data_IF_192087908367
#
_entry.id   IF_192087908367
#
_cell.length_a   1.000
_cell.length_b   1.000
_cell.length_c   1.000
_cell.angle_alpha   90.00
_cell.angle_beta   90.00
_cell.angle_gamma   90.00
#
_symmetry.space_group_name_H-M   'P 1'
#
loop_
_entity.id
_entity.type
_entity.pdbx_description
1 polymer ?
#
# COMPACT_ATOMS: atom_id res chain seq x y z
N UNK A 1 -43.19 14.73 53.57
CA UNK A 1 -43.48 14.14 51.97
C UNK A 1 -42.40 13.06 51.40
N UNK A 2 -43.20 12.42 50.72
CA UNK A 2 -43.03 11.98 49.43
C UNK A 2 -42.51 9.87 49.95
N UNK A 3 -43.06 9.15 49.64
CA UNK A 3 -42.90 7.42 49.51
C UNK A 3 -41.47 7.41 48.26
N UNK A 4 -41.25 6.40 48.24
CA UNK A 4 -41.32 5.17 47.82
C UNK A 4 -40.13 4.09 47.22
N UNK A 5 -40.59 3.04 47.66
CA UNK A 5 -39.96 1.66 47.64
C UNK A 5 -39.70 1.44 46.15
N UNK A 6 -37.89 0.60 45.79
CA UNK A 6 -38.43 -0.49 44.62
C UNK A 6 -37.14 -1.13 44.76
N UNK A 7 -37.53 -2.57 45.35
CA UNK A 7 -36.01 -3.44 44.75
C UNK A 7 -36.20 -3.45 43.29
N UNK A 8 -34.71 -3.61 42.86
CA UNK A 8 -34.48 -3.97 41.44
C UNK A 8 -33.32 -4.76 41.47
N UNK A 9 -33.44 -6.37 41.32
CA UNK A 9 -31.90 -7.29 40.87
C UNK A 9 -32.22 -6.39 39.68
N UNK A 10 -31.10 -6.03 39.31
CA UNK A 10 -30.81 -6.87 37.90
C UNK A 10 -29.41 -7.51 37.32
N UNK A 11 -29.17 -8.91 37.69
CA UNK A 11 -28.34 -9.94 36.94
C UNK A 11 -28.05 -9.66 35.06
N UNK A 12 -26.83 -9.00 35.02
CA UNK A 12 -27.06 -9.39 33.62
C UNK A 12 -25.17 -9.50 33.35
N UNK A 13 -24.26 -10.30 33.04
CA UNK A 13 -23.62 -10.90 32.17
C UNK A 13 -23.15 -10.08 31.12
N UNK A 14 -21.80 -9.16 31.48
CA UNK A 14 -21.17 -8.70 30.38
C UNK A 14 -19.54 -9.70 29.92
N UNK A 15 -20.34 -11.14 30.07
CA UNK A 15 -19.51 -11.46 29.10
C UNK A 15 -19.50 -11.47 27.69
N UNK A 16 -18.74 -11.69 26.67
CA UNK A 16 -18.96 -10.94 25.42
C UNK A 16 -18.64 -9.59 24.47
N UNK A 17 -17.66 -9.07 24.59
CA UNK A 17 -17.30 -8.95 23.23
C UNK A 17 -16.10 -8.10 22.91
N UNK A 18 -14.91 -8.61 23.03
CA UNK A 18 -13.51 -8.65 22.79
C UNK A 18 -13.64 -8.94 21.34
N UNK A 19 -14.57 -8.05 20.76
CA UNK A 19 -14.86 -8.47 18.71
C UNK A 19 -13.29 -7.60 18.98
N UNK A 20 -12.19 -8.08 18.22
CA UNK A 20 -11.45 -7.60 17.75
C UNK A 20 -11.93 -7.12 16.22
N UNK A 21 -12.26 -5.86 16.15
CA UNK A 21 -12.56 -5.03 14.94
C UNK A 21 -11.80 -5.71 13.76
N UNK A 22 -11.60 -6.62 13.31
CA UNK A 22 -10.65 -6.76 11.85
C UNK A 22 -11.21 -5.37 11.36
N UNK A 23 -10.21 -4.45 11.57
CA UNK A 23 -10.04 -3.66 10.86
C UNK A 23 -10.07 -3.74 9.38
N UNK A 24 -11.29 -3.39 8.74
CA UNK A 24 -11.05 -3.46 7.24
C UNK A 24 -9.82 -2.91 6.39
N UNK A 25 -9.46 -3.55 5.61
CA UNK A 25 -8.41 -3.25 5.05
C UNK A 25 -8.84 -2.39 3.98
N UNK A 26 -8.39 -0.91 3.97
CA UNK A 26 -8.61 0.28 3.36
C UNK A 26 -7.40 0.28 2.34
N UNK A 27 -7.33 -0.67 0.72
CA UNK A 27 -6.25 0.07 0.13
C UNK A 27 -6.48 1.48 -0.54
N UNK A 28 -7.96 2.30 -0.91
CA UNK A 28 -7.87 3.54 -0.94
C UNK A 28 -7.31 4.63 -0.44
N UNK A 29 -7.61 4.37 0.82
CA UNK A 29 -6.72 5.41 1.86
C UNK A 29 -5.52 4.87 1.87
N UNK A 30 -4.90 3.75 1.58
CA UNK A 30 -3.07 3.75 1.68
C UNK A 30 -2.85 4.51 0.48
N UNK A 31 -3.54 4.36 -0.59
CA UNK A 31 -2.81 4.71 -1.96
C UNK A 31 -2.73 6.54 -1.95
N UNK A 32 -4.25 6.72 -0.83
CA UNK A 32 -4.19 8.34 -0.93
C UNK A 32 -3.43 8.86 0.04
N UNK A 33 -3.40 8.55 0.95
CA UNK A 33 -2.12 8.81 1.79
C UNK A 33 -0.32 8.99 1.47
N UNK A 34 -0.28 7.75 0.38
CA UNK A 34 0.89 7.39 -0.24
C UNK A 34 0.99 8.81 -1.37
N UNK A 35 0.42 8.71 -2.04
CA UNK A 35 -0.09 10.01 -3.15
C UNK A 35 0.28 11.65 -2.52
N UNK A 36 -0.34 11.75 -1.11
CA UNK A 36 0.05 13.06 -0.83
C UNK A 36 0.93 13.42 -0.24
N UNK A 37 1.33 12.41 0.56
CA UNK A 37 2.25 12.40 0.94
C UNK A 37 3.98 12.23 0.45
N UNK A 38 3.90 11.53 -0.53
CA UNK A 38 5.22 11.50 -1.78
C UNK A 38 4.99 13.01 -2.09
N UNK A 39 3.85 13.22 -2.98
CA UNK A 39 3.52 14.91 -3.60
C UNK A 39 3.84 16.23 -2.75
N UNK A 40 4.18 15.82 -1.28
CA UNK A 40 4.49 16.85 -0.31
C UNK A 40 6.22 16.77 -0.12
N UNK A 41 6.40 15.65 0.27
CA UNK A 41 7.93 15.58 0.60
C UNK A 41 8.26 14.33 -0.03
N UNK A 42 8.69 14.76 -1.24
CA UNK A 42 9.04 13.62 -2.27
C UNK A 42 10.63 12.53 -1.41
N UNK A 43 11.01 13.46 -0.39
CA UNK A 43 12.05 12.57 -0.24
C UNK A 43 12.06 11.33 1.26
N UNK A 44 10.60 11.50 1.60
CA UNK A 44 10.11 10.61 2.52
C UNK A 44 9.58 9.01 1.92
N UNK A 45 9.03 9.71 0.36
CA UNK A 45 8.34 8.98 0.01
C UNK A 45 8.57 6.92 -0.13
N UNK A 46 10.37 6.55 -0.31
CA UNK A 46 10.20 5.73 0.22
C UNK A 46 10.27 4.83 1.48
N UNK A 47 10.41 5.50 2.44
CA UNK A 47 9.94 4.97 3.60
C UNK A 47 8.55 4.99 3.87
N UNK A 48 7.39 5.82 3.31
CA UNK A 48 5.83 6.30 2.83
C UNK A 48 5.33 4.64 2.31
N UNK A 49 6.13 4.14 1.13
CA UNK A 49 5.89 3.33 0.15
C UNK A 49 6.25 2.04 0.87
N UNK A 50 7.42 1.91 1.65
CA UNK A 50 7.50 0.94 2.54
C UNK A 50 6.16 0.41 3.81
N UNK A 51 6.20 1.77 4.59
CA UNK A 51 4.71 1.38 5.22
C UNK A 51 3.22 0.94 4.58
N UNK A 52 3.42 1.62 3.31
CA UNK A 52 2.15 1.28 2.77
C UNK A 52 2.46 -0.44 2.40
N UNK A 53 3.24 -0.71 1.52
CA UNK A 53 3.64 -2.28 1.28
C UNK A 53 3.85 -3.51 2.79
N UNK A 54 4.28 -2.84 3.77
CA UNK A 54 4.18 -3.75 5.05
C UNK A 54 2.21 -3.39 5.47
N UNK A 55 1.67 -2.62 5.44
CA UNK A 55 0.40 -2.58 5.19
C UNK A 55 -0.68 -3.61 5.11
N UNK A 56 -0.03 -3.24 3.65
CA UNK A 56 -1.29 -4.45 2.41
C UNK A 56 -0.48 -5.66 3.09
N UNK A 57 1.08 -6.19 3.38
CA UNK A 57 1.26 -7.34 3.57
C UNK A 57 0.67 -8.00 5.07
N UNK A 58 0.45 -7.15 5.65
CA UNK A 58 -0.10 -7.19 7.09
C UNK A 58 -1.64 -7.51 6.98
N UNK A 59 -2.50 -7.67 5.75
CA UNK A 59 -4.29 -7.11 5.60
C UNK A 59 -4.32 -8.71 5.73
N UNK A 60 -3.96 -9.92 5.77
CA UNK A 60 -4.27 -11.09 6.15
C UNK A 60 -4.83 -11.54 4.53
N UNK A 61 -4.77 -10.66 3.38
CA UNK A 61 -5.18 -10.84 2.43
C UNK A 61 -4.47 -11.99 1.00
N UNK A 62 -4.96 -13.36 0.18
CA UNK A 62 -4.03 -13.67 -0.72
C UNK A 62 -3.25 -13.51 -1.24
N UNK A 63 -1.91 -14.21 -1.35
CA UNK A 63 -0.55 -13.44 -2.22
C UNK A 63 -0.97 -12.92 -3.58
N UNK A 64 -1.38 -13.33 -4.24
CA UNK A 64 -2.60 -12.80 -5.76
C UNK A 64 -2.84 -11.65 -5.31
N UNK A 65 -3.92 -11.66 -4.10
CA UNK A 65 -4.40 -9.85 -4.12
C UNK A 65 -3.51 -8.87 -3.43
N UNK A 66 -2.98 -9.59 -2.32
CA UNK A 66 -1.48 -8.45 -2.34
C UNK A 66 -0.70 -8.13 -3.24
N UNK A 67 -0.08 -8.78 -4.27
CA UNK A 67 0.73 -8.89 -5.32
C UNK A 67 0.41 -7.32 -6.41
N UNK A 68 -1.48 -7.39 -6.68
CA UNK A 68 -2.22 -6.63 -7.25
C UNK A 68 -2.35 -5.16 -6.40
N UNK A 69 -2.11 -5.35 -4.85
CA UNK A 69 -2.19 -4.18 -4.20
C UNK A 69 -1.19 -3.34 -4.35
N UNK A 70 0.65 -4.07 -4.38
CA UNK A 70 1.57 -3.73 -4.66
C UNK A 70 1.48 -2.76 -5.68
N UNK A 71 0.94 -3.72 -7.02
CA UNK A 71 0.88 -3.28 -8.53
C UNK A 71 0.21 -1.40 -8.32
N UNK A 72 -0.84 -1.82 -7.49
CA UNK A 72 -1.71 -0.37 -7.35
C UNK A 72 -0.90 1.01 -6.62
N UNK A 73 -0.14 0.33 -5.88
CA UNK A 73 1.13 1.09 -4.81
C UNK A 73 2.11 1.75 -5.83
N UNK A 74 2.56 0.92 -6.59
CA UNK A 74 4.02 1.27 -7.63
C UNK A 74 2.86 2.32 -8.99
N UNK A 75 1.78 1.62 -9.30
CA UNK A 75 0.92 2.94 -9.87
C UNK A 75 0.75 4.23 -9.99
N UNK A 76 0.21 3.90 -8.57
CA UNK A 76 0.35 5.24 -7.53
C UNK A 76 1.10 6.11 -7.60
N UNK A 77 2.58 5.10 -7.74
CA UNK A 77 3.80 6.36 -7.16
C UNK A 77 4.35 6.94 -8.74
N UNK A 78 4.20 5.80 -10.23
CA UNK A 78 4.42 6.85 -11.21
C UNK A 78 3.14 8.02 -11.97
N UNK A 79 2.16 7.82 -11.43
CA UNK A 79 0.84 8.76 -11.55
C UNK A 79 1.50 9.96 -10.40
N UNK A 80 2.43 10.25 -9.62
CA UNK A 80 2.68 11.02 -8.65
C UNK A 80 4.34 11.65 -9.92
N UNK A 81 4.95 10.59 -10.33
CA UNK A 81 6.64 10.84 -10.94
C UNK A 81 6.03 11.52 -12.44
N UNK A 82 4.83 11.30 -12.78
CA UNK A 82 4.46 12.02 -14.16
C UNK A 82 4.07 13.65 -13.84
N UNK A 83 3.45 13.97 -12.56
CA UNK A 83 3.29 15.21 -12.25
C UNK A 83 4.35 16.11 -12.20
N UNK A 84 5.67 15.68 -11.71
CA UNK A 84 6.95 15.57 -11.49
C UNK A 84 7.73 16.64 -12.11
N UNK A 85 8.97 17.47 -11.77
CA UNK A 85 10.11 17.63 -12.55
C UNK A 85 10.78 16.70 -12.55
N UNK A 86 12.15 16.75 -13.58
CA UNK A 86 12.72 15.56 -13.29
C UNK A 86 13.66 14.99 -11.79
N UNK A 87 14.15 16.28 -11.53
CA UNK A 87 14.91 16.11 -9.99
C UNK A 87 14.02 14.86 -9.54
N UNK A 88 12.87 15.17 -9.12
CA UNK A 88 11.67 14.43 -8.46
C UNK A 88 11.55 13.29 -8.66
N UNK A 89 11.71 13.15 -9.98
CA UNK A 89 11.50 11.59 -10.70
C UNK A 89 12.43 10.92 -9.98
N UNK A 90 13.93 11.12 -10.26
CA UNK A 90 14.90 10.57 -9.57
C UNK A 90 14.71 10.20 -8.24
N UNK A 91 14.21 11.45 -7.25
CA UNK A 91 13.44 10.84 -5.91
C UNK A 91 12.63 10.18 -5.62
N UNK A 92 12.01 9.38 -6.38
CA UNK A 92 11.28 8.65 -6.42
C UNK A 92 11.20 7.10 -7.01
N UNK A 93 12.44 7.68 -7.54
CA UNK A 93 13.06 6.02 -8.37
C UNK A 93 13.30 4.90 -6.95
N UNK A 94 13.81 5.39 -5.84
CA UNK A 94 14.00 4.77 -4.41
C UNK A 94 12.62 4.13 -4.12
N UNK A 95 11.74 5.02 -3.64
CA UNK A 95 10.52 4.39 -3.65
C UNK A 95 9.42 3.56 -4.69
N UNK A 96 9.71 3.68 -5.58
CA UNK A 96 9.64 2.34 -6.58
C UNK A 96 10.25 1.21 -6.23
N UNK A 97 11.64 1.17 -6.44
CA UNK A 97 12.49 0.05 -6.27
C UNK A 97 11.60 -1.05 -4.74
N UNK A 98 11.19 -0.06 -3.88
CA UNK A 98 10.36 -0.61 -2.59
C UNK A 98 9.99 -2.09 -3.25
N UNK A 99 9.49 -1.86 -3.95
CA UNK A 99 8.39 -2.96 -4.56
C UNK A 99 8.99 -4.01 -5.18
N UNK A 100 10.10 -4.34 -5.10
CA UNK A 100 11.11 -5.23 -5.68
C UNK A 100 11.92 -5.73 -4.27
N UNK A 101 11.76 -5.39 -3.06
CA UNK A 101 12.60 -5.72 -1.74
C UNK A 101 11.26 -7.16 -1.46
N UNK A 102 12.31 -7.96 -0.96
CA UNK A 102 11.79 -9.11 -0.76
C UNK A 102 11.22 -9.06 0.43
N UNK A 103 11.49 -8.27 1.26
CA UNK A 103 10.71 -8.16 2.92
C UNK A 103 9.75 -7.45 2.67
N UNK A 104 9.40 -6.39 2.04
CA UNK A 104 8.06 -5.61 2.02
C UNK A 104 7.44 -5.43 1.01
N UNK A 105 8.60 -5.95 -0.70
CA UNK A 105 7.79 -5.98 -1.93
C UNK A 105 6.82 -6.90 -2.53
N UNK A 106 6.53 -7.78 -3.45
CA UNK A 106 6.05 -8.68 -4.42
C UNK A 106 6.32 -9.94 -3.59
N UNK A 107 5.11 -10.88 -3.23
CA UNK A 107 5.25 -11.62 -2.28
C UNK A 107 5.28 -13.00 -3.63
N UNK A 108 5.91 -13.89 -2.99
CA UNK A 108 5.85 -15.84 -4.15
C UNK A 108 7.26 -15.61 -4.82
N UNK A 109 7.45 -16.60 -5.86
CA UNK A 109 8.49 -16.74 -6.69
C UNK A 109 8.17 -17.47 -7.94
N UNK A 110 6.85 -17.13 -7.66
CA UNK A 110 6.16 -17.12 -9.46
C UNK A 110 6.42 -16.80 -10.41
N UNK A 111 6.82 -17.41 -11.80
CA UNK A 111 7.34 -16.52 -13.09
C UNK A 111 6.31 -15.29 -13.49
N UNK A 112 5.25 -15.14 -12.76
CA UNK A 112 4.53 -13.96 -13.13
C UNK A 112 5.18 -13.00 -11.66
N UNK A 113 5.52 -13.11 -10.49
CA UNK A 113 5.79 -12.11 -9.56
C UNK A 113 7.55 -11.84 -10.12
N UNK A 114 8.18 -12.84 -10.71
CA UNK A 114 9.86 -12.17 -11.52
C UNK A 114 9.23 -11.55 -12.24
N UNK A 115 8.36 -11.35 -13.24
CA UNK A 115 7.75 -10.34 -14.26
C UNK A 115 7.37 -9.04 -13.51
N UNK A 116 6.93 -9.12 -12.46
CA UNK A 116 6.38 -7.88 -11.65
C UNK A 116 8.06 -7.20 -11.20
N UNK A 117 8.98 -7.64 -10.82
CA UNK A 117 9.75 -7.32 -9.83
C UNK A 117 10.78 -6.73 -11.31
N UNK A 118 11.13 -7.75 -12.11
CA UNK A 118 11.64 -6.97 -13.42
C UNK A 118 11.13 -5.40 -13.76
N UNK A 119 10.01 -5.46 -14.11
CA UNK A 119 8.98 -4.26 -14.67
C UNK A 119 9.14 -3.23 -13.68
N UNK A 120 9.26 -3.48 -12.35
CA UNK A 120 9.35 -2.12 -11.34
C UNK A 120 10.92 -1.67 -10.70
N UNK A 121 12.20 -3.02 -11.02
CA UNK A 121 13.36 -2.92 -11.75
C UNK A 121 13.79 -1.99 -12.47
N UNK A 122 12.91 -1.69 -13.65
CA UNK A 122 12.89 -1.15 -15.34
C UNK A 122 12.58 0.14 -14.73
N UNK A 123 11.30 0.13 -14.18
CA UNK A 123 10.62 1.67 -13.90
C UNK A 123 11.72 2.49 -13.17
N UNK A 124 11.98 1.93 -11.97
CA UNK A 124 13.06 2.62 -11.32
C UNK A 124 14.14 2.67 -11.70
N UNK A 125 14.42 2.14 -12.55
CA UNK A 125 15.58 2.56 -13.66
C UNK A 125 15.26 4.15 -14.17
N UNK A 126 14.60 4.00 -15.12
CA UNK A 126 14.27 4.80 -15.76
C UNK A 126 14.14 6.27 -14.81
N UNK A 127 13.16 6.38 -13.60
CA UNK A 127 13.31 7.44 -12.90
C UNK A 127 14.55 7.85 -12.21
N UNK A 128 15.69 6.63 -12.13
CA UNK A 128 16.73 7.73 -11.19
C UNK A 128 17.05 8.46 -12.81
N UNK A 129 17.01 8.27 -13.82
CA UNK A 129 17.59 9.37 -15.12
C UNK A 129 16.85 10.34 -15.17
N UNK A 130 15.57 10.63 -14.27
CA UNK A 130 14.91 11.53 -14.26
C UNK A 130 14.41 11.44 -15.71
N UNK A 131 13.58 10.10 -16.11
CA UNK A 131 13.15 10.28 -17.32
C UNK A 131 11.43 9.62 -16.60
N UNK A 132 10.71 9.67 -18.00
CA UNK A 132 9.49 9.40 -17.95
C UNK A 132 9.18 7.73 -18.20
N UNK A 133 8.19 7.30 -17.30
CA UNK A 133 7.62 5.82 -17.64
C UNK A 133 6.99 5.44 -18.55
N UNK A 134 7.58 4.48 -19.58
CA UNK A 134 6.85 3.69 -20.69
C UNK A 134 5.79 2.69 -19.84
N UNK A 135 4.07 3.40 -20.63
CA UNK A 135 2.83 3.05 -20.19
C UNK A 135 3.22 1.26 -20.18
N UNK A 136 3.88 0.70 -21.21
CA UNK A 136 3.92 -0.72 -21.62
C UNK A 136 4.70 -1.51 -20.32
N UNK A 137 5.45 -0.88 -19.54
CA UNK A 137 6.38 -1.30 -18.24
C UNK A 137 5.35 -1.21 -17.40
N UNK A 138 4.47 -0.37 -16.93
CA UNK A 138 3.33 -0.08 -16.36
C UNK A 138 2.38 -1.14 -16.68
N UNK A 139 1.59 -1.75 -18.07
CA UNK A 139 0.61 -2.68 -18.21
C UNK A 139 1.28 -3.47 -17.60
N UNK A 140 2.69 -4.32 -17.65
CA UNK A 140 3.14 -5.85 -17.22
C UNK A 140 3.32 -5.48 -15.71
N UNK A 141 2.38 -4.76 -14.68
CA UNK A 141 2.31 -4.48 -12.83
C UNK A 141 1.11 -5.37 -13.06
N UNK A 142 -0.01 -4.96 -13.93
CA UNK A 142 -1.44 -5.42 -13.85
C UNK A 142 -1.97 -6.35 -14.91
N UNK A 143 -0.95 -6.93 -16.00
CA UNK A 143 -1.44 -7.74 -16.59
C UNK A 143 -1.52 -9.28 -16.18
N UNK A 144 -2.03 -9.68 -15.22
CA UNK A 144 -1.97 -11.19 -14.84
C UNK A 144 -3.60 -10.81 -14.07
N UNK A 145 -4.19 -10.76 -14.86
CA UNK A 145 -5.61 -11.74 -14.48
C UNK A 145 -6.01 -12.77 -15.41
#
# INVERSE_FOLDING_TARGET
MKKIIAALTLSLSTLFASGAQAQEFDLNAVLSDLSAGCSAVPGDCAALTAAAMQTIRASGLPPSVINQNIGAVVSTLIAVSRAAPPAVRAQLASAVAVAADPEVGFVGTSAQVQQQIAAVQTIATSLSGGEEVSGEVVSQLGSAS
#
